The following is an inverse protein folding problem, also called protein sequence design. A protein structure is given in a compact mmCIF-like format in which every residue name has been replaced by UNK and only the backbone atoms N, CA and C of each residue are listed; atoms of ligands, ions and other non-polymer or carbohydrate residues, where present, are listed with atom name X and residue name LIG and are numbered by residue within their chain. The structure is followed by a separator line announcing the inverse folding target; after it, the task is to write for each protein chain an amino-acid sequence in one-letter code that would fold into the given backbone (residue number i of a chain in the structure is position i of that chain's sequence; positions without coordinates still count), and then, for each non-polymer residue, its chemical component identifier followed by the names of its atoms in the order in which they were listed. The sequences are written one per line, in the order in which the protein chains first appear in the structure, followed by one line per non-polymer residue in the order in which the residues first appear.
data_IF_449480323719
#
_entry.id   IF_449480323719
#
_cell.length_a   1.000
_cell.length_b   1.000
_cell.length_c   1.000
_cell.angle_alpha   90.00
_cell.angle_beta   90.00
_cell.angle_gamma   90.00
#
_symmetry.space_group_name_H-M   'P 1'
#
loop_
_entity.id
_entity.type
_entity.pdbx_description
1 polymer ?
#
# COMPACT_ATOMS: atom_id res chain seq x y z
N UNK A 1 69.49 7.78 -0.64
CA UNK A 1 68.34 8.55 -1.54
C UNK A 1 67.06 7.89 -0.64
N UNK A 2 66.94 8.35 0.82
CA UNK A 2 65.97 7.89 1.87
C UNK A 2 64.84 8.70 2.18
N UNK A 3 63.63 8.93 1.02
CA UNK A 3 62.63 9.35 1.16
C UNK A 3 61.83 9.83 2.16
N UNK A 4 61.73 10.55 3.13
CA UNK A 4 60.87 10.72 4.26
C UNK A 4 58.96 10.19 3.56
N UNK A 5 58.91 9.51 4.07
CA UNK A 5 57.19 9.20 3.85
C UNK A 5 56.61 9.41 4.81
N UNK A 6 57.30 10.06 6.43
CA UNK A 6 56.19 10.21 7.70
C UNK A 6 55.33 11.04 7.61
N UNK A 7 55.43 12.34 6.42
CA UNK A 7 54.55 13.08 6.45
C UNK A 7 52.80 12.81 5.78
N UNK A 8 53.06 11.90 4.68
CA UNK A 8 51.73 11.24 4.42
C UNK A 8 50.72 10.83 4.78
N UNK A 9 51.23 9.89 6.04
CA UNK A 9 50.37 9.03 6.59
C UNK A 9 49.20 9.81 7.32
N UNK A 10 49.80 11.08 7.91
CA UNK A 10 49.71 11.79 8.87
C UNK A 10 47.95 12.63 8.55
N UNK A 11 48.59 13.01 6.66
CA UNK A 11 47.35 14.17 6.41
C UNK A 11 46.33 12.58 5.59
N UNK A 12 46.95 11.61 4.92
CA UNK A 12 45.81 10.85 5.30
C UNK A 12 44.46 10.58 6.15
N UNK A 13 45.53 10.36 7.33
CA UNK A 13 44.15 9.87 8.51
C UNK A 13 43.92 11.18 8.62
N UNK A 14 44.19 12.54 8.45
CA UNK A 14 43.14 14.27 8.75
C UNK A 14 42.10 13.89 7.63
N UNK A 15 42.47 13.68 6.53
CA UNK A 15 41.89 13.63 5.03
C UNK A 15 40.76 12.09 5.46
N UNK A 16 41.31 11.33 5.69
CA UNK A 16 40.13 10.43 6.20
C UNK A 16 39.47 10.82 7.52
N UNK A 17 39.32 11.06 8.17
CA UNK A 17 38.79 11.96 9.16
C UNK A 17 37.90 12.79 8.92
N UNK A 18 38.35 14.20 8.08
CA UNK A 18 37.48 15.12 7.90
C UNK A 18 36.14 14.32 7.05
N UNK A 19 36.73 13.42 6.00
CA UNK A 19 35.53 12.91 4.85
C UNK A 19 34.83 11.61 5.74
N UNK A 20 35.00 11.16 6.65
CA UNK A 20 34.34 10.29 7.60
C UNK A 20 33.19 11.45 8.52
N UNK A 21 33.86 12.64 9.33
CA UNK A 21 33.11 13.59 9.85
C UNK A 21 31.84 14.27 8.69
N UNK A 22 32.23 15.04 7.65
CA UNK A 22 31.35 15.11 6.99
C UNK A 22 30.68 14.50 6.19
N UNK A 23 30.61 12.75 6.07
CA UNK A 23 29.53 11.83 5.67
C UNK A 23 28.75 11.50 6.74
N UNK A 24 29.17 11.73 8.35
CA UNK A 24 28.57 11.79 9.80
C UNK A 24 27.65 13.46 9.73
N UNK A 25 28.15 14.21 9.05
CA UNK A 25 27.62 15.79 9.19
C UNK A 25 26.19 15.50 8.42
N UNK A 26 26.71 14.97 6.47
CA UNK A 26 25.10 15.20 5.79
C UNK A 26 24.45 13.82 6.47
N UNK A 27 24.65 12.68 7.58
CA UNK A 27 23.69 12.14 8.20
C UNK A 27 23.16 13.09 9.51
N UNK A 28 23.93 13.48 10.22
CA UNK A 28 23.48 13.91 11.65
C UNK A 28 22.68 15.71 11.08
N UNK A 29 22.82 16.26 9.97
CA UNK A 29 22.02 17.06 9.43
C UNK A 29 20.45 16.54 8.60
N UNK A 30 20.35 15.13 8.94
CA UNK A 30 18.89 14.99 8.96
C UNK A 30 18.43 14.84 10.58
N UNK A 31 18.50 15.48 11.18
CA UNK A 31 17.86 15.67 12.51
C UNK A 31 16.53 16.13 12.06
N UNK A 32 15.91 15.66 11.65
CA UNK A 32 14.28 15.84 11.72
C UNK A 32 13.60 16.57 12.66
N UNK A 33 13.54 17.94 12.85
CA UNK A 33 13.01 18.61 14.02
C UNK A 33 11.67 18.17 14.17
N UNK A 34 11.13 17.33 15.36
CA UNK A 34 10.27 16.76 15.55
C UNK A 34 8.99 17.79 15.21
N UNK A 35 8.65 17.94 14.38
CA UNK A 35 7.68 19.02 14.30
C UNK A 35 6.62 18.47 14.92
N UNK A 36 6.20 18.99 16.32
CA UNK A 36 5.15 18.58 17.02
C UNK A 36 4.29 18.64 16.28
N UNK A 37 3.26 17.62 16.66
CA UNK A 37 2.28 16.89 15.58
C UNK A 37 0.69 17.96 15.56
N UNK A 38 1.18 18.13 14.55
CA UNK A 38 -0.13 19.48 14.23
C UNK A 38 -1.20 18.98 14.36
N UNK A 39 -2.12 19.82 15.40
CA UNK A 39 -3.65 19.59 15.97
C UNK A 39 -4.13 19.52 14.69
N UNK A 40 -4.76 18.71 14.82
CA UNK A 40 -6.22 18.39 14.25
C UNK A 40 -7.14 19.85 13.60
N UNK A 41 -7.02 20.53 14.35
CA UNK A 41 -7.84 21.76 14.28
C UNK A 41 -7.25 23.12 13.49
N UNK A 42 -5.59 22.69 13.08
CA UNK A 42 -5.22 23.65 12.25
C UNK A 42 -5.09 22.99 10.77
N UNK A 43 -5.22 21.94 10.08
CA UNK A 43 -5.83 21.79 9.15
C UNK A 43 -6.92 21.83 8.25
N UNK A 44 -7.79 22.40 9.24
CA UNK A 44 -9.30 22.25 8.28
C UNK A 44 -9.50 24.13 8.17
N UNK A 45 -8.72 24.45 6.60
CA UNK A 45 -9.30 25.36 6.43
C UNK A 45 -10.88 25.76 6.32
N UNK A 46 -11.62 27.07 6.55
CA UNK A 46 -12.88 26.27 6.26
C UNK A 46 -13.46 26.44 5.11
N UNK A 47 -14.00 25.13 4.95
CA UNK A 47 -14.83 24.91 3.84
C UNK A 47 -15.71 26.12 3.28
N UNK A 48 -15.54 26.65 1.76
CA UNK A 48 -16.79 27.97 1.65
C UNK A 48 -17.78 26.63 1.97
N UNK A 49 -19.45 27.45 2.47
CA UNK A 49 -20.64 26.96 2.67
C UNK A 49 -21.57 27.27 1.82
N UNK A 50 -21.14 26.24 0.97
CA UNK A 50 -22.04 25.87 -0.55
C UNK A 50 -21.72 24.47 -1.25
N UNK A 51 -22.39 23.56 0.02
CA UNK A 51 -22.73 21.95 -0.56
C UNK A 51 -23.74 21.49 0.44
N UNK A 52 -25.18 21.15 -0.16
CA UNK A 52 -26.27 21.29 0.58
C UNK A 52 -26.10 19.82 1.64
N UNK A 53 -25.93 20.35 2.79
CA UNK A 53 -25.84 19.34 3.81
C UNK A 53 -27.02 18.66 3.96
N UNK A 54 -28.01 18.25 3.44
CA UNK A 54 -29.50 17.32 3.16
C UNK A 54 -29.05 16.09 2.60
N UNK A 55 -28.18 15.79 2.09
CA UNK A 55 -28.12 14.41 2.22
C UNK A 55 -27.48 13.18 3.44
N UNK A 56 -26.68 13.91 4.27
CA UNK A 56 -26.36 13.25 5.93
C UNK A 56 -27.41 12.92 6.64
N UNK A 57 -28.77 13.41 6.92
CA UNK A 57 -29.35 13.62 7.96
C UNK A 57 -30.43 12.27 7.76
N UNK A 58 -29.96 11.62 7.94
CA UNK A 58 -31.09 10.13 7.94
C UNK A 58 -30.65 8.78 8.02
N UNK A 59 -29.19 8.19 8.46
CA UNK A 59 -28.36 7.24 9.16
C UNK A 59 -28.39 7.61 10.15
N UNK A 60 -30.07 6.94 11.05
CA UNK A 60 -30.15 6.35 12.94
C UNK A 60 -29.05 5.54 13.15
N UNK A 61 -27.75 6.50 14.17
CA UNK A 61 -26.75 5.79 14.61
C UNK A 61 -27.08 5.07 15.51
N UNK A 62 -28.52 5.09 16.00
CA UNK A 62 -29.09 4.22 17.29
C UNK A 62 -29.31 2.64 16.57
N UNK A 63 -29.14 2.33 15.43
CA UNK A 63 -29.61 0.79 15.18
C UNK A 63 -28.34 -0.14 15.28
N UNK A 64 -26.52 0.31 15.55
CA UNK A 64 -25.58 -0.08 15.75
C UNK A 64 -25.34 -0.45 17.59
N UNK A 65 -25.98 -0.27 18.03
CA UNK A 65 -25.42 -0.52 19.42
C UNK A 65 -25.78 -2.28 20.33
N UNK A 66 -26.19 -2.60 19.38
CA UNK A 66 -26.81 -3.98 20.23
C UNK A 66 -25.76 -5.25 19.14
N UNK A 67 -24.77 -4.85 18.58
CA UNK A 67 -23.66 -6.04 18.80
C UNK A 67 -22.96 -6.25 20.15
N UNK A 68 -23.31 -7.61 20.37
CA UNK A 68 -22.75 -8.47 21.29
C UNK A 68 -21.68 -8.09 21.88
N UNK A 69 -21.35 -8.58 23.40
CA UNK A 69 -20.23 -8.39 23.45
C UNK A 69 -18.68 -9.23 22.61
N UNK A 70 -17.83 -8.78 22.24
CA UNK A 70 -16.98 -9.42 21.67
C UNK A 70 -16.24 -10.05 22.10
N UNK A 71 -16.06 -10.16 23.76
CA UNK A 71 -15.56 -11.48 24.94
C UNK A 71 -16.24 -12.64 24.93
N UNK A 72 -17.37 -12.63 24.58
CA UNK A 72 -18.41 -13.84 24.61
C UNK A 72 -18.18 -15.22 24.17
N UNK A 73 -17.11 -15.12 23.12
CA UNK A 73 -17.29 -16.36 21.98
C UNK A 73 -16.36 -17.48 23.08
N UNK A 74 -16.77 -18.85 23.13
CA UNK A 74 -15.87 -19.90 23.67
C UNK A 74 -14.97 -20.14 22.42
N UNK A 75 -13.96 -20.45 22.33
CA UNK A 75 -12.55 -21.37 21.17
C UNK A 75 -13.26 -22.93 21.24
N UNK A 76 -13.73 -22.53 20.39
CA UNK A 76 -13.95 -24.09 19.28
C UNK A 76 -15.32 -24.11 18.97
N UNK A 77 -16.54 -22.81 18.40
CA UNK A 77 -17.59 -23.25 18.44
C UNK A 77 -17.66 -22.35 17.05
N UNK A 78 -16.53 -22.71 16.34
CA UNK A 78 -16.88 -21.51 14.60
C UNK A 78 -17.39 -20.39 14.10
N UNK A 79 -17.29 -19.67 15.38
CA UNK A 79 -18.08 -18.12 15.05
C UNK A 79 -16.78 -17.45 15.06
N UNK A 80 -16.71 -16.55 14.13
CA UNK A 80 -15.86 -15.45 13.74
C UNK A 80 -15.30 -14.48 15.10
N UNK A 81 -14.19 -14.51 15.38
CA UNK A 81 -13.69 -13.57 16.04
C UNK A 81 -12.55 -12.27 15.45
N UNK A 82 -12.73 -11.33 15.53
CA UNK A 82 -12.28 -9.39 14.71
C UNK A 82 -11.09 -10.18 15.40
N UNK A 83 -9.49 -10.28 14.45
CA UNK A 83 -8.62 -10.35 14.72
C UNK A 83 -7.77 -9.03 15.36
N UNK A 84 -7.11 -9.31 16.32
CA UNK A 84 -5.84 -8.03 16.92
C UNK A 84 -4.82 -8.11 16.20
N UNK A 85 -4.47 -6.37 16.15
CA UNK A 85 -3.56 -6.13 14.74
C UNK A 85 -2.16 -6.39 15.64
N UNK A 86 -1.27 -7.35 15.15
CA UNK A 86 0.08 -7.86 15.88
C UNK A 86 1.18 -6.63 15.44
N UNK A 87 2.16 -6.74 15.73
CA UNK A 87 2.95 -5.49 15.66
C UNK A 87 3.89 -5.91 14.93
N UNK A 88 4.86 -5.00 14.10
CA UNK A 88 5.57 -5.50 12.75
C UNK A 88 4.85 -6.35 11.82
N UNK A 89 3.83 -6.97 11.99
CA UNK A 89 3.16 -7.48 11.08
C UNK A 89 1.82 -6.82 10.18
N UNK A 90 2.17 -6.50 8.72
CA UNK A 90 1.60 -5.95 8.03
C UNK A 90 0.82 -4.05 8.78
N UNK A 91 1.72 -3.76 9.13
CA UNK A 91 1.81 -2.76 9.43
C UNK A 91 3.24 -1.77 9.46
N UNK A 92 3.56 -0.65 9.37
CA UNK A 92 4.84 0.04 9.29
C UNK A 92 5.50 -0.26 10.65
N UNK A 93 6.35 0.04 10.88
CA UNK A 93 7.63 -0.44 12.40
C UNK A 93 8.23 1.05 12.00
N UNK A 94 7.95 1.50 14.01
CA UNK A 94 8.59 2.79 13.67
C UNK A 94 10.46 3.03 13.47
N UNK A 95 10.61 3.81 12.83
CA UNK A 95 11.90 3.83 12.89
C UNK A 95 12.83 2.76 11.87
N UNK A 96 12.45 1.74 11.15
CA UNK A 96 12.56 1.29 10.57
C UNK A 96 12.82 1.45 8.86
N UNK A 97 14.36 1.66 8.24
CA UNK A 97 14.63 1.68 7.37
C UNK A 97 14.38 1.23 5.41
N UNK A 98 14.18 0.14 5.90
CA UNK A 98 13.91 -1.10 5.19
C UNK A 98 12.18 -1.16 4.73
N UNK A 99 11.74 -2.22 3.92
CA UNK A 99 10.63 -2.38 3.30
C UNK A 99 9.59 -3.15 4.32
N UNK A 100 8.82 -3.02 4.84
CA UNK A 100 8.07 -3.28 5.81
C UNK A 100 7.59 -5.47 5.40
N UNK A 101 8.04 -6.20 6.67
CA UNK A 101 7.90 -7.30 6.39
C UNK A 101 7.01 -8.21 5.63
N UNK A 102 7.34 -9.25 4.77
CA UNK A 102 6.31 -9.33 3.04
C UNK A 102 5.78 -11.01 3.82
N UNK A 103 4.24 -11.10 3.51
CA UNK A 103 3.53 -12.05 3.38
C UNK A 103 3.28 -12.66 2.82
N UNK A 104 3.20 -12.00 1.51
CA UNK A 104 3.03 -12.75 0.23
C UNK A 104 4.38 -13.72 -0.25
N UNK A 105 4.04 -14.53 -1.70
CA UNK A 105 5.05 -15.13 -2.07
C UNK A 105 6.35 -13.87 -3.29
N UNK A 106 5.06 -13.53 -3.98
CA UNK A 106 5.62 -12.03 -4.66
C UNK A 106 6.23 -11.27 -4.00
N UNK A 107 5.65 -10.82 -3.18
CA UNK A 107 6.42 -9.78 -1.86
C UNK A 107 7.59 -10.19 -1.14
N UNK A 108 7.88 -11.82 -0.65
CA UNK A 108 9.07 -11.90 -0.43
C UNK A 108 10.31 -12.55 -1.39
N UNK A 109 9.73 -12.32 -2.49
CA UNK A 109 10.62 -12.24 -4.26
C UNK A 109 10.95 -10.98 -4.31
N UNK A 110 10.27 -9.76 -4.05
CA UNK A 110 10.39 -8.87 -4.01
C UNK A 110 11.51 -8.18 -3.06
N UNK A 111 11.50 -8.60 -1.90
CA UNK A 111 12.20 -7.89 -0.93
C UNK A 111 13.55 -8.72 -1.07
N UNK A 112 13.66 -9.78 -1.31
CA UNK A 112 15.20 -10.40 -1.66
C UNK A 112 16.03 -9.97 -3.04
N UNK A 113 14.80 -9.53 -4.10
CA UNK A 113 15.49 -8.56 -5.14
C UNK A 113 16.18 -6.96 -4.47
N UNK A 114 14.88 -6.12 -3.86
CA UNK A 114 15.49 -5.18 -2.65
C UNK A 114 16.71 -5.54 -1.98
N UNK A 115 16.94 -6.36 -1.42
CA UNK A 115 18.10 -6.58 -0.35
C UNK A 115 19.60 -6.92 -0.83
N UNK A 116 19.30 -7.70 -2.50
CA UNK A 116 20.39 -7.71 -3.37
C UNK A 116 20.57 -6.51 -4.19
N UNK A 117 19.69 -5.74 -4.52
CA UNK A 117 20.31 -4.25 -5.12
C UNK A 117 20.80 -3.23 -4.03
N UNK A 118 20.09 -3.36 -3.12
CA UNK A 118 20.95 -2.50 -1.72
C UNK A 118 22.36 -2.66 -2.29
N UNK A 119 22.65 -4.37 -1.53
CA UNK A 119 24.21 -4.35 -1.86
C UNK A 119 25.03 -3.92 -3.00
N UNK A 120 24.26 -4.41 -4.13
CA UNK A 120 25.15 -3.62 -5.37
C UNK A 120 25.31 -2.76 -5.59
N UNK A 121 24.41 -1.32 -5.44
CA UNK A 121 24.49 0.07 -4.95
C UNK A 121 25.06 0.21 -3.96
N UNK A 122 25.61 -0.44 -2.41
CA UNK A 122 26.49 0.11 -1.73
C UNK A 122 27.56 -0.32 -2.26
N UNK A 123 28.16 -1.78 -2.98
CA UNK A 123 29.42 -1.52 -3.67
C UNK A 123 29.90 -0.47 -4.74
N UNK A 124 29.06 -0.22 -5.55
CA UNK A 124 29.26 0.62 -6.03
C UNK A 124 29.40 1.98 -5.62
N UNK A 125 29.06 2.43 -5.24
CA UNK A 125 28.98 3.70 -4.48
C UNK A 125 30.06 4.12 -3.23
N UNK A 126 30.47 2.68 -2.89
CA UNK A 126 31.63 2.99 -2.38
C UNK A 126 33.02 3.12 -3.09
N UNK A 127 32.81 1.74 -4.46
CA UNK A 127 34.00 1.66 -5.52
C UNK A 127 33.94 3.49 -5.74
N UNK A 128 32.82 4.51 -6.49
CA UNK A 128 32.90 5.37 -6.79
C UNK A 128 33.49 6.46 -6.01
N UNK A 129 33.07 6.29 -4.52
CA UNK A 129 33.69 7.18 -3.62
C UNK A 129 35.21 6.48 -3.25
N UNK A 130 35.90 5.81 -3.26
CA UNK A 130 36.85 5.21 -3.00
C UNK A 130 37.72 5.73 -4.47
N UNK A 131 37.49 5.98 -5.76
CA UNK A 131 37.96 7.14 -6.82
C UNK A 131 38.07 8.47 -6.98
N UNK A 132 36.72 8.74 -5.98
CA UNK A 132 36.17 10.19 -5.60
C UNK A 132 38.05 10.53 -4.84
N UNK A 133 38.03 10.08 -3.64
CA UNK A 133 38.58 10.20 -2.92
C UNK A 133 40.68 10.04 -3.07
N UNK A 134 41.03 8.91 -4.16
CA UNK A 134 41.68 8.68 -4.77
C UNK A 134 42.40 10.19 -5.70
N UNK A 135 41.25 10.49 -6.34
CA UNK A 135 41.38 11.71 -7.44
C UNK A 135 41.77 12.86 -6.70
N UNK A 136 40.75 12.98 -5.45
CA UNK A 136 41.04 14.61 -4.60
C UNK A 136 42.59 14.24 -4.38
N UNK A 137 42.98 12.83 -3.20
CA UNK A 137 44.28 12.75 -3.16
C UNK A 137 45.44 12.76 -4.16
N UNK A 138 45.21 12.34 -4.70
CA UNK A 138 46.70 11.90 -5.93
C UNK A 138 46.74 13.14 -6.98
N UNK A 139 45.88 13.85 -7.53
CA UNK A 139 45.28 14.52 -8.58
C UNK A 139 45.50 16.13 -8.02
N UNK A 140 45.39 16.34 -6.50
CA UNK A 140 45.51 17.71 -6.07
C UNK A 140 46.71 18.69 -6.84
N UNK A 141 46.49 20.12 -6.95
CA UNK A 141 47.29 21.00 -7.59
C UNK A 141 48.77 20.85 -6.94
N UNK A 142 48.77 20.56 -5.15
CA UNK A 142 50.17 20.32 -4.84
C UNK A 142 51.03 19.00 -5.20
N UNK A 143 50.12 17.61 -5.60
CA UNK A 143 50.68 16.33 -6.04
C UNK A 143 50.90 16.56 -7.80
N UNK A 144 50.30 17.42 -8.21
CA UNK A 144 50.50 17.65 -9.64
C UNK A 144 50.69 19.03 -10.49
N UNK A 145 51.50 19.58 -9.81
CA UNK A 145 51.70 20.98 -10.37
C UNK A 145 51.31 21.24 -12.09
N UNK A 146 51.57 20.25 -12.84
CA UNK A 146 52.06 20.40 -14.27
C UNK A 146 50.76 19.30 -14.59
N UNK A 147 49.54 19.48 -15.12
CA UNK A 147 48.56 18.53 -15.68
C UNK A 147 48.71 17.93 -16.40
N UNK A 148 48.44 16.56 -16.81
CA UNK A 148 48.28 15.87 -18.30
C UNK A 148 47.72 16.38 -19.36
N UNK A 149 47.87 16.33 -20.80
CA UNK A 149 47.60 16.65 -21.66
C UNK A 149 46.69 15.77 -21.92
N UNK A 150 47.17 14.18 -21.54
CA UNK A 150 46.00 13.62 -22.25
C UNK A 150 44.25 13.07 -21.52
N UNK A 151 43.43 13.22 -22.15
CA UNK A 151 42.33 13.43 -22.50
C UNK A 151 41.23 12.73 -22.58
N UNK A 152 41.93 11.21 -22.94
CA UNK A 152 41.00 10.15 -23.11
C UNK A 152 41.63 8.98 -23.23
N UNK A 153 41.42 7.47 -22.82
CA UNK A 153 41.68 6.05 -22.79
C UNK A 153 40.30 5.29 -23.33
N UNK A 154 40.75 4.93 -24.43
CA UNK A 154 39.62 4.15 -25.37
C UNK A 154 39.30 2.63 -24.07
N UNK A 155 40.62 2.08 -23.97
CA UNK A 155 40.40 1.12 -23.06
C UNK A 155 39.40 0.92 -21.80
N UNK A 156 39.37 1.94 -21.07
CA UNK A 156 38.89 2.55 -20.32
C UNK A 156 37.78 2.67 -20.24
N UNK A 157 37.59 4.03 -21.31
CA UNK A 157 36.07 4.25 -22.16
C UNK A 157 34.99 3.18 -22.57
N UNK A 158 35.62 2.02 -23.03
CA UNK A 158 35.07 0.75 -23.34
C UNK A 158 34.10 0.24 -21.91
N UNK A 159 35.45 0.14 -21.04
CA UNK A 159 35.02 -0.58 -19.41
C UNK A 159 33.96 -0.27 -18.99
N UNK A 160 33.69 1.49 -18.34
CA UNK A 160 32.61 2.11 -18.13
C UNK A 160 31.84 2.05 -18.89
N UNK A 161 31.97 1.87 -20.15
CA UNK A 161 30.24 1.91 -21.12
C UNK A 161 29.60 0.31 -20.59
N UNK A 162 30.59 -0.32 -21.07
CA UNK A 162 30.43 -1.97 -20.94
C UNK A 162 29.79 -2.68 -19.98
N UNK A 163 30.69 -2.32 -18.74
CA UNK A 163 30.53 -2.95 -17.48
C UNK A 163 29.08 -3.00 -16.68
N UNK A 164 28.16 -1.41 -16.46
CA UNK A 164 27.26 -0.61 -16.17
C UNK A 164 26.44 -1.49 -17.31
N UNK A 165 26.72 -1.70 -18.54
CA UNK A 165 25.40 -2.24 -19.21
C UNK A 165 25.27 -3.41 -18.92
N UNK A 166 25.93 -4.87 -18.87
CA UNK A 166 26.27 -5.94 -18.25
C UNK A 166 25.72 -5.99 -16.95
N UNK A 167 25.56 -5.23 -15.93
CA UNK A 167 25.15 -4.94 -14.45
C UNK A 167 23.45 -5.15 -15.06
N UNK A 168 23.46 -4.34 -15.41
CA UNK A 168 22.03 -3.74 -16.12
C UNK A 168 21.05 -5.29 -16.58
N UNK A 169 21.56 -5.67 -17.66
CA UNK A 169 21.36 -6.89 -18.55
C UNK A 169 21.05 -8.12 -17.16
N UNK A 170 22.46 -8.24 -16.17
CA UNK A 170 22.30 -8.85 -15.18
C UNK A 170 20.95 -9.23 -13.76
N UNK A 171 20.29 -7.54 -13.89
CA UNK A 171 19.68 -6.84 -13.33
C UNK A 171 18.26 -7.51 -13.80
N UNK A 172 18.33 -7.09 -14.98
CA UNK A 172 16.97 -7.57 -15.86
C UNK A 172 16.14 -8.80 -15.54
N UNK A 173 17.21 -9.84 -15.60
CA UNK A 173 16.37 -11.47 -15.10
C UNK A 173 15.66 -11.43 -14.48
N UNK A 174 16.49 -11.23 -12.73
CA UNK A 174 14.96 -10.89 -11.82
C UNK A 174 13.63 -10.42 -11.71
N UNK A 175 14.03 -9.07 -11.88
CA UNK A 175 13.41 -7.75 -12.35
C UNK A 175 12.07 -8.21 -13.36
N UNK A 176 12.27 -8.94 -14.39
CA UNK A 176 11.38 -9.41 -15.69
C UNK A 176 10.44 -10.57 -14.92
N UNK A 177 11.57 -11.96 -13.60
CA UNK A 177 10.52 -12.17 -13.61
C UNK A 177 9.61 -12.17 -12.06
N UNK A 178 10.24 -11.10 -11.71
CA UNK A 178 9.33 -10.60 -10.40
C UNK A 178 7.63 -10.05 -11.07
N UNK A 179 7.72 -9.04 -12.49
CA UNK A 179 6.67 -8.67 -13.24
C UNK A 179 6.01 -9.74 -13.68
N UNK A 180 6.69 -10.66 -14.08
CA UNK A 180 5.53 -11.81 -14.14
C UNK A 180 4.93 -12.43 -13.24
N UNK A 181 5.43 -12.19 -12.03
CA UNK A 181 4.80 -13.03 -10.55
C UNK A 181 3.72 -12.24 -10.76
N UNK A 182 3.67 -10.60 -10.42
CA UNK A 182 3.20 -9.58 -9.71
C UNK A 182 1.89 -9.58 -10.83
N UNK A 183 2.18 -10.19 -12.05
CA UNK A 183 1.24 -9.64 -13.09
C UNK A 183 0.35 -11.29 -13.54
N UNK A 184 0.73 -12.46 -12.64
CA UNK A 184 0.07 -14.19 -12.96
C UNK A 184 -1.38 -13.38 -12.54
N UNK A 185 -2.14 -14.58 -14.11
CA UNK A 185 -3.62 -14.39 -13.56
C UNK A 185 -4.02 -15.01 -12.80
N UNK A 186 -5.65 -14.98 -11.73
CA UNK A 186 -5.78 -15.87 -11.28
C UNK A 186 -6.53 -16.72 -11.20
N UNK A 187 -6.00 -18.11 -10.89
CA UNK A 187 -6.92 -19.40 -11.56
C UNK A 187 -8.52 -18.93 -11.48
N UNK A 188 -8.76 -20.20 -12.15
CA UNK A 188 -10.48 -20.08 -12.34
C UNK A 188 -11.09 -20.07 -11.30
N UNK A 189 -10.84 -20.84 -10.57
CA UNK A 189 -11.33 -21.47 -8.85
C UNK A 189 -10.53 -20.22 -7.72
N UNK A 190 -10.33 -19.00 -8.39
CA UNK A 190 -9.40 -17.83 -7.24
C UNK A 190 -10.98 -17.37 -7.12
N UNK A 191 -11.27 -17.62 -5.18
CA UNK A 191 -12.53 -16.12 -4.86
C UNK A 191 -12.50 -14.49 -5.31
N UNK A 192 -13.43 -14.51 -6.08
CA UNK A 192 -13.66 -12.88 -6.53
C UNK A 192 -13.59 -12.28 -4.90
N UNK A 193 -12.87 -11.00 -5.12
CA UNK A 193 -13.52 -9.99 -4.09
C UNK A 193 -13.35 -8.24 -4.87
N UNK A 194 -14.54 -7.85 -4.83
CA UNK A 194 -14.57 -6.62 -5.67
C UNK A 194 -13.89 -5.10 -4.75
N UNK A 195 -13.21 -4.35 -4.75
CA UNK A 195 -12.94 -3.23 -4.20
C UNK A 195 -12.95 -1.72 -4.84
N UNK A 196 -14.36 -1.20 -4.30
CA UNK A 196 -14.95 -0.24 -5.06
C UNK A 196 -13.98 1.41 -4.60
N UNK A 197 -13.08 2.10 -5.09
CA UNK A 197 -13.01 3.01 -4.37
C UNK A 197 -13.95 4.42 -4.33
N UNK A 198 -14.46 4.99 -3.90
CA UNK A 198 -15.26 6.26 -3.03
C UNK A 198 -14.28 7.08 -2.93
N UNK A 199 -14.99 8.61 -3.07
CA UNK A 199 -14.38 10.06 -1.90
C UNK A 199 -15.12 9.55 -0.66
N UNK A 200 -14.43 9.43 0.75
CA UNK A 200 -12.78 8.95 0.65
C UNK A 200 -13.26 7.60 1.44
N UNK A 201 -13.45 6.40 1.14
CA UNK A 201 -13.76 5.32 1.73
C UNK A 201 -13.70 3.99 0.46
N UNK A 202 -13.50 2.61 1.05
CA UNK A 202 -13.66 1.82 0.34
C UNK A 202 -15.18 0.95 0.55
N UNK A 203 -15.46 0.57 -0.37
CA UNK A 203 -16.39 -0.97 -0.58
C UNK A 203 -15.95 -2.26 -1.00
N UNK A 204 -16.34 -3.00 -0.43
CA UNK A 204 -15.63 -4.44 -0.79
C UNK A 204 -17.27 -5.51 -1.30
N UNK A 205 -17.22 -5.76 -2.27
CA UNK A 205 -18.16 -6.67 -2.42
C UNK A 205 -17.82 -8.04 -2.40
N UNK A 206 -18.32 -9.24 -2.21
CA UNK A 206 -18.41 -10.34 -2.55
C UNK A 206 -19.23 -11.03 -3.27
N UNK A 207 -18.90 -11.27 -4.38
CA UNK A 207 -20.00 -12.27 -5.88
C UNK A 207 -20.05 -13.28 -5.74
N UNK A 208 -18.97 -13.97 -5.24
CA UNK A 208 -18.60 -15.68 -5.60
C UNK A 208 -19.51 -16.16 -3.96
N UNK A 209 -19.71 -15.09 -2.92
CA UNK A 209 -19.92 -15.44 -1.84
C UNK A 209 -21.88 -15.13 -1.17
N UNK A 210 -22.44 -14.81 -2.24
CA UNK A 210 -23.64 -14.20 -1.92
C UNK A 210 -23.77 -12.86 -2.61
N UNK A 211 -22.81 -12.06 -3.22
CA UNK A 211 -23.39 -10.75 -3.69
C UNK A 211 -23.33 -9.17 -2.21
N UNK A 212 -22.69 -10.13 -1.39
CA UNK A 212 -23.41 -8.63 -0.38
C UNK A 212 -22.34 -7.64 -0.87
N UNK A 213 -22.20 -6.28 0.02
CA UNK A 213 -20.99 -5.44 0.10
C UNK A 213 -20.76 -5.13 1.28
N UNK A 214 -19.77 -4.76 1.42
CA UNK A 214 -19.51 -4.21 2.97
C UNK A 214 -18.52 -3.11 2.92
N UNK A 215 -19.16 -1.59 3.40
CA UNK A 215 -18.13 0.12 3.29
C UNK A 215 -17.37 -0.30 4.53
N UNK A 216 -16.15 0.46 4.18
CA UNK A 216 -15.03 0.33 5.07
C UNK A 216 -14.83 2.11 5.44
N UNK A 217 -14.68 2.31 6.18
CA UNK A 217 -14.42 3.94 7.02
C UNK A 217 -13.36 3.83 7.44
N UNK A 218 -12.61 4.67 7.69
CA UNK A 218 -11.56 5.26 8.66
C UNK A 218 -11.81 5.19 10.35
N UNK A 219 -11.32 4.63 11.25
CA UNK A 219 -11.52 5.25 12.41
C UNK A 219 -11.37 6.39 12.66
N UNK A 220 -11.81 6.81 14.03
CA UNK A 220 -11.49 7.99 14.77
C UNK A 220 -10.08 7.98 15.40
N UNK A 221 -9.33 8.95 16.23
CA UNK A 221 -8.93 8.65 16.64
C UNK A 221 -8.96 7.65 18.17
N UNK A 222 -9.82 8.00 18.93
CA UNK A 222 -10.69 7.54 19.86
C UNK A 222 -11.50 6.07 19.54
N UNK A 223 -11.97 5.85 18.54
CA UNK A 223 -12.22 4.34 18.27
C UNK A 223 -11.48 3.45 18.10
N UNK A 224 -10.51 4.26 17.14
CA UNK A 224 -8.89 3.00 16.82
C UNK A 224 -8.18 2.98 18.26
N UNK A 225 -7.97 4.06 19.06
CA UNK A 225 -7.18 3.65 20.56
C UNK A 225 -8.39 2.54 21.76
N UNK A 226 -9.13 2.42 21.22
CA UNK A 226 -10.54 1.30 22.22
C UNK A 226 -10.43 0.02 21.54
N UNK A 227 -10.24 0.37 19.96
CA UNK A 227 -10.52 -0.78 19.23
C UNK A 227 -9.06 -1.39 19.62
N UNK A 228 -8.01 -0.93 19.83
CA UNK A 228 -6.51 -1.45 19.67
C UNK A 228 -5.90 -1.51 18.17
N UNK A 229 -6.63 -0.75 17.11
CA UNK A 229 -6.52 -0.35 15.86
C UNK A 229 -5.20 0.98 15.52
N UNK A 230 -4.32 0.20 14.59
CA UNK A 230 -3.12 1.64 14.19
C UNK A 230 -3.81 2.75 13.98
N UNK A 231 -3.63 3.95 14.72
CA UNK A 231 -4.20 5.53 14.44
C UNK A 231 -3.90 5.77 12.57
N UNK A 232 -4.86 6.06 12.03
CA UNK A 232 -4.96 6.48 10.77
C UNK A 232 -4.82 5.42 9.65
N UNK A 233 -4.80 3.86 10.26
CA UNK A 233 -4.73 2.98 9.52
C UNK A 233 -6.32 1.85 9.80
N UNK A 234 -6.27 2.14 10.93
CA UNK A 234 -7.85 1.23 11.63
C UNK A 234 -9.28 1.73 10.76
N UNK A 235 -10.22 0.53 10.37
CA UNK A 235 -11.24 0.82 9.83
C UNK A 235 -11.72 0.18 10.75
N UNK A 236 -13.85 0.37 10.56
CA UNK A 236 -14.81 0.05 11.04
C UNK A 236 -14.46 -1.65 10.77
N UNK A 237 -15.02 -1.92 9.31
CA UNK A 237 -15.04 -2.86 8.66
C UNK A 237 -14.13 -3.34 7.74
N UNK A 238 -13.25 -4.58 7.80
CA UNK A 238 -12.17 -4.62 7.32
C UNK A 238 -12.23 -5.60 5.50
N UNK A 239 -11.78 -5.40 4.93
CA UNK A 239 -11.79 -6.50 3.80
C UNK A 239 -11.12 -8.25 4.74
N UNK A 240 -12.23 -9.42 4.20
CA UNK A 240 -11.60 -10.51 5.05
C UNK A 240 -12.27 -10.82 3.56
N UNK A 241 -10.55 -11.96 4.06
CA UNK A 241 -9.92 -12.86 2.88
C UNK A 241 -9.44 -14.08 3.52
N UNK A 242 -9.69 -15.50 2.74
CA UNK A 242 -8.74 -16.51 3.14
C UNK A 242 -7.67 -16.82 3.22
N UNK A 243 -6.86 -17.68 4.30
CA UNK A 243 -5.54 -17.52 4.01
C UNK A 243 -5.11 -18.37 3.36
N UNK A 244 -3.98 -18.45 2.14
CA UNK A 244 -3.32 -19.25 1.26
C UNK A 244 -4.10 -19.80 0.16
N UNK A 245 -5.44 -19.02 0.21
CA UNK A 245 -6.18 -19.19 -1.48
C UNK A 245 -5.68 -18.11 -1.69
N UNK A 246 -5.71 -18.53 -3.33
CA UNK A 246 -5.65 -17.21 -4.68
C UNK A 246 -7.08 -16.56 -4.60
N UNK A 247 -6.99 -15.08 -4.52
CA UNK A 247 -8.17 -14.02 -4.26
C UNK A 247 -7.92 -13.04 -6.24
N UNK A 248 -9.10 -13.75 -6.41
CA UNK A 248 -9.30 -12.02 -7.52
C UNK A 248 -9.79 -10.97 -7.07
N UNK A 249 -8.60 -10.18 -7.03
CA UNK A 249 -9.31 -9.25 -6.51
C UNK A 249 -9.22 -8.08 -7.77
N UNK A 250 -10.44 -7.89 -7.86
CA UNK A 250 -11.10 -6.73 -8.82
C UNK A 250 -10.72 -5.31 -8.32
N UNK A 251 -10.52 -4.04 -9.19
CA UNK A 251 -10.74 -2.82 -8.30
C UNK A 251 -11.42 -2.14 -9.15
N UNK A 252 -11.89 -1.21 -8.95
CA UNK A 252 -12.71 -0.16 -9.75
C UNK A 252 -12.68 1.44 -9.08
N UNK A 253 -12.78 2.39 -9.40
CA UNK A 253 -13.38 3.52 -9.28
C UNK A 253 -14.65 4.39 -9.42
N UNK A 254 -15.64 4.46 -8.05
CA UNK A 254 -17.16 5.00 -8.41
C UNK A 254 -16.96 6.36 -8.57
N UNK A 255 -16.20 7.62 -8.75
CA UNK A 255 -16.21 8.83 -8.76
C UNK A 255 -14.33 9.52 -9.54
N UNK A 256 -13.56 9.49 -8.54
CA UNK A 256 -12.43 9.67 -9.37
C UNK A 256 -11.60 8.45 -9.39
N UNK A 257 -10.18 8.61 -9.86
CA UNK A 257 -9.05 7.36 -9.53
C UNK A 257 -8.74 7.18 -8.16
N UNK A 258 -8.79 5.99 -7.69
CA UNK A 258 -8.17 5.65 -6.58
C UNK A 258 -7.38 4.48 -6.47
N UNK A 259 -6.29 3.95 -5.67
CA UNK A 259 -5.65 3.01 -5.86
C UNK A 259 -5.29 2.11 -4.51
N UNK A 260 -6.06 0.60 -4.62
CA UNK A 260 -5.57 -0.30 -3.83
C UNK A 260 -3.98 -0.69 -3.71
N UNK A 261 -4.00 -0.43 -2.30
CA UNK A 261 -2.50 -0.86 -2.01
C UNK A 261 -1.82 -1.39 -0.28
N UNK A 262 -1.29 -2.47 -0.20
CA UNK A 262 -1.05 -2.83 0.70
C UNK A 262 0.33 -3.55 0.77
N UNK A 263 1.69 -2.78 1.51
CA UNK A 263 2.86 -2.54 1.18
C UNK A 263 3.96 -4.26 1.50
N UNK A 264 2.78 -4.86 2.76
CA UNK A 264 3.16 -5.87 3.42
C UNK A 264 3.06 -7.12 2.67
N UNK A 265 1.61 -6.76 1.76
CA UNK A 265 1.58 -7.96 0.72
C UNK A 265 2.51 -7.48 -0.71
N UNK A 266 2.79 -6.54 -0.73
CA UNK A 266 3.55 -6.24 -2.19
C UNK A 266 2.61 -5.80 -3.56
N UNK A 267 1.48 -5.64 -3.00
CA UNK A 267 0.01 -5.65 -3.62
C UNK A 267 -0.27 -4.19 -3.86
N UNK A 268 -0.56 -3.21 -5.00
CA UNK A 268 -0.65 -2.50 -5.97
C UNK A 268 -1.80 -2.80 -6.67
N UNK A 269 -2.78 -1.74 -7.22
CA UNK A 269 -3.92 -1.68 -8.27
C UNK A 269 -4.76 -0.78 -7.80
N UNK A 270 -4.63 -0.31 -9.12
CA UNK A 270 -5.02 1.25 -9.76
C UNK A 270 -6.93 0.79 -9.65
N UNK A 271 -7.67 1.20 -8.78
CA UNK A 271 -9.04 1.46 -9.20
C UNK A 271 -9.76 3.14 -9.85
N UNK A 272 -9.78 2.47 -11.09
CA UNK A 272 -10.29 3.56 -12.57
C UNK A 272 -11.64 3.48 -12.57
N UNK A 273 -12.36 4.74 -12.74
CA UNK A 273 -14.04 4.67 -13.33
C UNK A 273 -13.78 4.49 -14.27
N UNK A 274 -14.81 3.56 -14.44
CA UNK A 274 -15.67 2.86 -15.69
C UNK A 274 -14.13 1.83 -16.33
N UNK A 275 -13.40 1.62 -15.96
CA UNK A 275 -13.06 0.04 -15.94
C UNK A 275 -12.48 -0.96 -14.41
N UNK A 276 -12.50 -1.92 -14.67
CA UNK A 276 -12.33 -3.36 -13.69
C UNK A 276 -11.22 -4.13 -13.80
N UNK A 277 -10.34 -3.37 -13.33
CA UNK A 277 -8.92 -4.13 -13.27
C UNK A 277 -8.85 -5.24 -12.57
N UNK A 278 -7.81 -5.91 -12.99
CA UNK A 278 -7.68 -6.84 -12.14
C UNK A 278 -6.24 -7.62 -11.76
N UNK A 279 -6.54 -8.21 -10.63
CA UNK A 279 -4.86 -8.66 -9.91
C UNK A 279 -5.35 -10.09 -8.97
N UNK A 280 -4.13 -11.27 -9.35
CA UNK A 280 -4.21 -12.10 -8.04
C UNK A 280 -3.54 -11.49 -6.80
N UNK A 281 -4.40 -12.01 -5.57
CA UNK A 281 -4.02 -11.48 -4.35
C UNK A 281 -3.95 -12.93 -3.73
N UNK A 282 -2.72 -13.40 -2.58
CA UNK A 282 -2.47 -14.57 -1.76
C UNK A 282 -1.78 -14.10 -0.68
N UNK A 283 -2.45 -14.54 0.52
CA UNK A 283 -1.82 -14.41 1.45
C UNK A 283 -1.75 -15.35 2.40
N UNK A 284 0.11 -15.12 3.13
CA UNK A 284 0.16 -16.36 3.05
C UNK A 284 0.10 -16.82 4.60
N UNK A 285 -0.15 -16.23 5.79
CA UNK A 285 -0.18 -16.23 6.94
C UNK A 285 -1.49 -15.46 7.35
N UNK A 286 -1.89 -15.86 8.24
CA UNK A 286 -3.41 -15.22 9.10
C UNK A 286 -3.06 -13.34 10.04
N UNK A 287 -3.65 -12.51 9.68
CA UNK A 287 -3.12 -11.33 10.55
C UNK A 287 -3.99 -10.24 9.79
N UNK A 288 -3.94 -9.08 10.39
CA UNK A 288 -4.31 -8.13 9.26
C UNK A 288 -3.52 -7.24 8.92
N UNK A 289 -3.49 -6.69 7.67
CA UNK A 289 -2.53 -5.81 7.01
C UNK A 289 -2.76 -4.87 6.63
N UNK A 290 -2.58 -3.70 6.53
CA UNK A 290 -3.10 -2.36 6.30
C UNK A 290 -2.07 -1.82 5.43
N UNK A 291 -3.08 -0.68 4.43
CA UNK A 291 -2.51 0.02 3.20
C UNK A 291 -3.14 0.86 3.49
N UNK A 292 -2.99 1.75 2.28
CA UNK A 292 -3.87 3.22 1.94
C UNK A 292 -3.74 3.30 0.29
N UNK A 293 -4.91 4.23 0.49
CA UNK A 293 -5.00 5.29 -1.29
C UNK A 293 -3.87 5.68 -1.42
N UNK A 294 -3.19 4.98 -2.86
CA UNK A 294 -2.23 5.24 -3.02
C UNK A 294 -2.11 5.93 -4.71
N UNK A 295 -2.87 6.53 -5.08
CA UNK A 295 -3.51 7.24 -5.90
C UNK A 295 -4.18 8.51 -5.86
N UNK A 296 -3.82 10.15 -5.71
CA UNK A 296 -4.36 10.95 -4.97
C UNK A 296 -5.55 11.39 -5.94
N UNK A 297 -6.59 11.27 -4.94
CA UNK A 297 -7.66 11.36 -5.08
C UNK A 297 -8.58 12.35 -4.18
N UNK A 298 -8.36 13.36 -4.14
CA UNK A 298 -8.57 15.14 -3.43
C UNK A 298 -8.26 15.32 -2.02
N UNK A 299 -9.37 15.97 -1.40
CA UNK A 299 -8.39 16.57 -0.40
C UNK A 299 -8.71 15.49 1.06
N UNK A 300 -9.62 14.44 1.17
CA UNK A 300 -9.41 13.14 2.04
C UNK A 300 -8.57 12.16 1.55
N UNK A 301 -7.23 12.52 0.53
CA UNK A 301 -6.67 11.05 -0.28
C UNK A 301 -6.21 9.88 0.76
N UNK A 302 -5.33 10.60 2.15
CA UNK A 302 -4.93 10.01 2.78
C UNK A 302 -5.48 9.61 4.06
N UNK A 303 -6.89 9.58 4.32
CA UNK A 303 -7.78 9.23 5.47
C UNK A 303 -8.78 8.43 4.53
N UNK A 304 -8.48 7.56 3.60
CA UNK A 304 -9.22 6.08 3.18
C UNK A 304 -8.61 5.01 3.14
N UNK A 305 -7.90 4.49 4.58
CA UNK A 305 -6.85 3.31 4.75
C UNK A 305 -7.88 2.06 3.94
N UNK A 306 -7.08 1.14 4.14
CA UNK A 306 -7.39 -0.05 3.86
C UNK A 306 -6.63 -1.12 4.62
N UNK A 307 -7.58 -2.16 5.37
CA UNK A 307 -7.53 -3.34 6.30
C UNK A 307 -8.16 -4.26 5.54
N UNK A 308 -7.07 -5.56 5.41
CA UNK A 308 -7.27 -6.51 4.95
C UNK A 308 -6.85 -7.38 6.11
N UNK A 309 -7.92 -8.52 6.72
CA UNK A 309 -7.85 -9.53 7.19
C UNK A 309 -7.73 -11.06 6.77
N UNK A 310 -6.88 -11.56 7.38
CA UNK A 310 -6.20 -12.90 6.46
C UNK A 310 -6.61 -13.91 7.58
N UNK A 311 -7.88 -14.83 7.26
CA UNK A 311 -8.27 -15.65 8.28
C UNK A 311 -7.76 -17.17 7.93
N UNK A 312 -8.57 -18.12 8.69
CA UNK A 312 -8.31 -19.93 8.18
C UNK A 312 -9.76 -19.88 7.25
N UNK A 313 -9.43 -20.80 6.67
CA UNK A 313 -10.73 -21.11 6.00
C UNK A 313 -12.16 -21.33 6.85
N UNK A 314 -12.12 -22.16 7.65
CA UNK A 314 -13.40 -22.24 8.69
C UNK A 314 -13.85 -20.63 9.21
N UNK A 315 -12.70 -19.27 9.84
CA UNK A 315 -13.31 -18.51 10.49
C UNK A 315 -13.77 -17.82 9.23
N UNK A 316 -13.10 -17.77 8.10
CA UNK A 316 -13.55 -17.28 6.58
C UNK A 316 -15.23 -17.27 6.23
N UNK A 317 -15.45 -18.56 6.47
CA UNK A 317 -16.90 -18.69 6.13
C UNK A 317 -18.21 -18.68 7.18
N UNK A 318 -17.32 -18.98 8.59
CA UNK A 318 -18.14 -18.53 10.00
C UNK A 318 -18.46 -16.84 9.34
N UNK A 319 -17.20 -15.91 8.95
CA UNK A 319 -17.68 -14.72 8.90
C UNK A 319 -18.78 -14.04 7.44
N UNK A 320 -18.46 -14.67 6.56
CA UNK A 320 -19.17 -15.02 5.25
C UNK A 320 -20.74 -15.43 5.76
N UNK A 321 -20.89 -15.95 6.62
CA UNK A 321 -22.24 -16.49 7.12
C UNK A 321 -22.49 -15.28 7.99
N UNK A 322 -22.10 -15.05 8.57
CA UNK A 322 -22.52 -14.01 10.16
C UNK A 322 -22.94 -12.53 8.95
N UNK A 323 -22.32 -12.39 7.52
CA UNK A 323 -22.47 -11.49 7.06
C UNK A 323 -24.12 -11.87 5.74
N UNK A 324 -24.19 -12.58 6.48
CA UNK A 324 -25.89 -12.94 5.53
C UNK A 324 -25.11 -13.38 3.92
N UNK A 325 -24.35 -14.06 3.50
CA UNK A 325 -23.61 -14.43 2.47
C UNK A 325 -23.68 -15.69 2.51
N UNK A 326 -23.11 -16.85 1.53
CA UNK A 326 -23.49 -17.82 1.03
C UNK A 326 -22.06 -18.53 0.36
N UNK A 327 -21.96 -20.13 1.22
CA UNK A 327 -20.62 -20.46 1.08
C UNK A 327 -20.83 -21.82 -0.26
N UNK A 328 -20.50 -21.75 -1.25
CA UNK A 328 -20.66 -22.98 -2.49
C UNK A 328 -20.28 -24.71 -1.64
N UNK A 329 -21.24 -24.97 -1.52
CA UNK A 329 -21.16 -26.28 -1.04
C UNK A 329 -22.42 -26.57 0.28
N UNK A 330 -22.43 -25.13 0.59
CA UNK A 330 -23.10 -25.42 2.11
C UNK A 330 -25.00 -25.38 2.68
N UNK A 331 -25.15 -25.60 1.07
CA UNK A 331 -26.68 -25.55 0.58
C UNK A 331 -26.81 -27.31 0.70
N UNK A 332 -25.41 -28.20 0.46
CA UNK A 332 -26.36 -29.72 1.06
C UNK A 332 -26.11 -29.91 2.03
N UNK A 333 -25.61 -29.53 2.84
CA UNK A 333 -25.75 -29.99 4.66
C UNK A 333 -26.26 -29.02 5.35
N UNK A 334 -27.44 -29.18 5.33
CA UNK A 334 -28.92 -28.54 6.07
C UNK A 334 -28.21 -27.83 7.10
N UNK A 335 -27.32 -26.54 7.35
CA UNK A 335 -27.22 -25.52 8.38
C UNK A 335 -28.71 -24.53 8.35
N UNK A 336 -29.38 -24.54 9.35
CA UNK A 336 -30.70 -23.92 9.34
C UNK A 336 -30.26 -22.45 9.24
N UNK A 337 -30.49 -21.54 8.60
CA UNK A 337 -30.35 -20.27 8.46
C UNK A 337 -31.02 -18.91 9.86
N UNK A 338 -30.31 -18.23 10.42
CA UNK A 338 -30.93 -17.72 11.36
C UNK A 338 -32.18 -16.74 10.59
N UNK A 339 -33.01 -17.54 11.12
CA UNK A 339 -34.33 -15.86 10.65
C UNK A 339 -34.67 -14.73 11.39
N UNK A 340 -32.83 -13.94 12.15
CA UNK A 340 -33.24 -12.73 12.27
C UNK A 340 -32.97 -11.50 11.86
N UNK A 341 -32.19 -11.79 10.65
CA UNK A 341 -31.57 -10.79 9.32
C UNK A 341 -32.88 -10.80 8.62
N UNK A 342 -33.32 -9.16 9.01
CA UNK A 342 -33.82 -8.19 8.51
C UNK A 342 -33.49 -7.84 7.19
N UNK A 343 -34.43 -7.86 6.01
CA UNK A 343 -33.70 -7.46 4.57
C UNK A 343 -33.74 -5.93 4.56
N UNK A 344 -33.06 -5.64 4.50
CA UNK A 344 -32.15 -3.83 4.10
C UNK A 344 -33.30 -3.71 2.60
N UNK A 345 -34.24 -3.00 3.21
CA UNK A 345 -35.22 -2.23 2.21
C UNK A 345 -34.15 -1.40 0.96
N UNK A 346 -34.31 -1.71 0.16
CA UNK A 346 -33.62 -0.52 -1.53
C UNK A 346 -34.58 0.67 -1.04
N UNK A 347 -33.99 1.85 -0.81
CA UNK A 347 -34.81 3.42 -1.41
C UNK A 347 -34.84 3.44 -2.44
N UNK A 348 -36.44 2.77 -2.46
CA UNK A 348 -37.54 3.04 -3.79
C UNK A 348 -37.10 4.64 -4.91
N UNK A 349 -36.64 4.14 -5.84
CA UNK A 349 -36.32 5.30 -6.36
C UNK A 349 -37.72 6.21 -7.12
N UNK A 350 -37.93 7.17 -6.49
CA UNK A 350 -38.87 8.28 -7.08
C UNK A 350 -38.35 9.14 -8.33
N UNK A 351 -38.87 8.96 -9.47
CA UNK A 351 -38.32 9.49 -10.93
C UNK A 351 -40.22 10.16 -11.05
N UNK A 352 -39.83 11.97 -10.91
CA UNK A 352 -40.42 12.34 -10.96
C UNK A 352 -41.31 12.73 -12.16
N UNK A 353 -42.60 12.34 -12.84
CA UNK A 353 -43.20 12.32 -14.24
C UNK A 353 -42.76 13.42 -14.71
N UNK A 354 -42.64 13.55 -15.84
CA UNK A 354 -42.72 14.41 -17.31
C UNK A 354 -44.17 14.15 -17.65
N UNK A 355 -44.86 15.68 -16.91
CA UNK A 355 -45.99 15.81 -17.98
C UNK A 355 -45.97 16.82 -19.18
N UNK A 356 -45.80 16.87 -20.34
CA UNK A 356 -46.51 17.04 -21.16
C UNK A 356 -46.57 18.58 -21.70
N UNK A 357 -46.30 18.13 -23.28
CA UNK A 357 -46.99 19.48 -24.59
C UNK A 357 -46.42 20.33 -25.10
N UNK A 358 -45.84 20.35 -26.14
CA UNK A 358 -46.19 21.38 -26.84
C UNK A 358 -45.20 21.57 -28.23
N UNK A 359 -45.25 20.79 -29.34
CA UNK A 359 -44.90 21.81 -30.81
C UNK A 359 -43.50 22.40 -30.78
N UNK A 360 -43.34 21.56 -31.83
CA UNK A 360 -42.07 21.59 -33.10
C UNK A 360 -42.39 22.99 -34.04
N UNK A 361 -41.81 24.09 -34.70
CA UNK A 361 -41.98 24.13 -35.79
C UNK A 361 -40.53 23.60 -36.62
N UNK A 362 -40.91 23.66 -37.88
CA UNK A 362 -40.22 22.94 -39.11
C UNK A 362 -38.69 23.82 -39.44
N UNK A 363 -38.01 23.68 -40.27
CA UNK A 363 -36.38 23.88 -40.50
C UNK A 363 -36.66 24.86 -41.65
N UNK A 364 -35.42 25.87 -41.65
CA UNK A 364 -35.45 26.84 -42.96
C UNK A 364 -33.98 26.44 -43.40
N UNK A 365 -33.77 25.91 -44.32
CA UNK A 365 -32.43 26.36 -45.05
C UNK A 365 -32.32 28.02 -46.26
N UNK A 366 -31.68 28.25 -46.64
CA UNK A 366 -30.67 27.73 -46.96
C UNK A 366 -29.26 27.86 -46.71
#
# INVERSE_FOLDING_TARGET
MTMQISGSLKELQRIAVLLAAAVLLVFAGQSVSAQEPLQSDDLVAPIPAETPAAALEGVDREAAADVADPDAVAPGSGAYTKMRPEAGKGQPVYGDWNVQNQFSETGRFADGLHVGLIWVMLAISAFVLALLVYVVVRFNKRANPVPSKTSHNTLVEVVWTVVPALILLGIAIPSITLIAKQYKAPPKDAITIKATGYQWYWGYSYPDNGDFEIISNMLTKEEADAAGEPHQLGVDNRMVVPVGVPIRLQTTGADVIHSFAVPSLWFKLDAVPGRLNEKMLQIDQPGVYYGQCSELCGARHAYMPIAVEALPMDQYNAWVLAQGGSIAGADEEGVEANPSAAPIQEPESAVPGAAGGGSSPAPHDP
#
